data_IF_383339787800
#
_entry.id   IF_383339787800
#
_cell.length_a   1.000
_cell.length_b   1.000
_cell.length_c   1.000
_cell.angle_alpha   90.00
_cell.angle_beta   90.00
_cell.angle_gamma   90.00
#
_symmetry.space_group_name_H-M   'P 1'
#
loop_
_entity.id
_entity.type
_entity.pdbx_description
1 polymer ?
#
# COMPACT_ATOMS: atom_id res chain seq x y z
N UNK A 1 -81.07 41.14 30.24
CA UNK A 1 -79.43 41.27 30.57
C UNK A 1 -78.65 40.31 29.73
N UNK A 2 -78.39 40.66 28.64
CA UNK A 2 -77.64 39.25 27.89
C UNK A 2 -75.97 39.57 28.16
N UNK A 3 -76.15 37.98 28.30
CA UNK A 3 -74.51 38.29 28.68
C UNK A 3 -73.87 37.32 27.56
N UNK A 4 -72.48 38.24 26.74
CA UNK A 4 -71.76 37.76 25.26
C UNK A 4 -71.26 37.18 25.90
N UNK A 5 -70.72 35.71 25.56
CA UNK A 5 -69.56 34.95 25.59
C UNK A 5 -68.79 34.70 24.27
N UNK A 6 -67.57 35.51 25.13
CA UNK A 6 -66.25 35.84 23.89
C UNK A 6 -65.53 34.29 23.81
N UNK A 7 -65.97 33.42 22.64
CA UNK A 7 -64.70 32.70 22.87
C UNK A 7 -63.32 33.11 21.96
N UNK A 8 -62.45 33.05 23.03
CA UNK A 8 -60.80 33.02 22.27
C UNK A 8 -60.76 31.62 21.30
N UNK A 9 -60.47 31.75 20.23
CA UNK A 9 -60.15 30.36 19.03
C UNK A 9 -58.20 30.86 19.32
N UNK A 10 -57.93 29.99 20.07
CA UNK A 10 -56.02 30.20 20.62
C UNK A 10 -55.40 28.79 18.87
N UNK A 11 -55.45 29.60 17.43
CA UNK A 11 -54.70 28.95 16.70
C UNK A 11 -53.03 28.71 17.38
N UNK A 12 -52.54 27.04 17.56
CA UNK A 12 -51.77 26.67 17.44
C UNK A 12 -51.10 26.16 16.19
N UNK A 13 -50.19 27.21 15.83
CA UNK A 13 -49.28 27.55 14.56
C UNK A 13 -47.87 25.89 14.96
N UNK A 14 -48.47 25.21 14.53
CA UNK A 14 -47.44 23.90 14.46
C UNK A 14 -46.16 24.50 13.23
N UNK A 15 -45.03 24.72 14.31
CA UNK A 15 -43.62 24.60 13.56
C UNK A 15 -42.74 23.55 13.21
N UNK A 16 -43.44 22.88 12.13
CA UNK A 16 -42.79 22.10 11.26
C UNK A 16 -41.01 21.95 11.38
N UNK A 17 -40.09 21.84 12.16
CA UNK A 17 -38.94 22.12 12.14
C UNK A 17 -38.48 20.65 10.88
N UNK A 18 -38.41 20.79 9.79
CA UNK A 18 -37.56 20.65 9.15
C UNK A 18 -35.76 19.68 8.95
N UNK A 19 -35.60 18.93 9.71
CA UNK A 19 -34.68 18.14 9.69
C UNK A 19 -33.63 17.51 9.01
N UNK A 20 -33.21 18.99 7.88
CA UNK A 20 -32.09 18.80 7.00
C UNK A 20 -31.37 17.77 7.02
N UNK A 21 -30.60 16.37 7.19
CA UNK A 21 -30.23 14.92 7.51
C UNK A 21 -29.14 15.06 6.46
N UNK A 22 -28.26 15.97 7.06
CA UNK A 22 -26.84 16.51 5.62
C UNK A 22 -26.16 14.74 5.48
N UNK A 23 -26.28 14.19 5.19
CA UNK A 23 -25.47 12.87 4.83
C UNK A 23 -23.75 13.47 4.43
N UNK A 24 -23.06 13.37 5.69
CA UNK A 24 -21.82 13.85 5.79
C UNK A 24 -20.98 12.32 4.71
N UNK A 25 -20.88 12.56 3.62
CA UNK A 25 -20.18 11.51 2.64
C UNK A 25 -18.91 12.31 3.45
N UNK A 26 -18.71 11.20 4.46
CA UNK A 26 -17.13 11.09 4.76
C UNK A 26 -16.27 10.63 3.35
N UNK A 27 -15.94 11.50 2.66
CA UNK A 27 -14.88 11.05 1.43
C UNK A 27 -13.53 10.36 1.92
N UNK A 28 -13.33 8.87 2.30
CA UNK A 28 -12.11 8.26 2.90
C UNK A 28 -10.94 9.31 2.15
N UNK A 29 -9.93 9.88 2.49
CA UNK A 29 -8.96 10.31 2.24
C UNK A 29 -8.21 9.54 0.81
N UNK A 30 -7.84 9.63 -0.14
CA UNK A 30 -7.25 8.83 -0.84
C UNK A 30 -5.94 8.43 -0.37
N UNK A 31 -5.61 7.67 -0.16
CA UNK A 31 -4.08 7.10 0.35
C UNK A 31 -3.45 7.02 -0.85
N UNK A 32 -2.12 7.66 -0.57
CA UNK A 32 -1.31 8.05 -1.84
C UNK A 32 -0.33 7.57 -1.28
N UNK A 33 0.70 6.14 -1.66
CA UNK A 33 1.88 5.66 -1.61
C UNK A 33 2.93 5.81 -2.78
N UNK A 34 2.24 5.91 -3.64
CA UNK A 34 3.46 6.05 -4.90
C UNK A 34 3.28 7.69 -5.71
N UNK A 35 4.09 7.72 -5.82
CA UNK A 35 4.73 9.20 -6.61
C UNK A 35 4.78 8.64 -7.99
N UNK A 36 3.72 8.66 -9.21
CA UNK A 36 3.74 8.94 -10.30
C UNK A 36 4.81 9.69 -10.96
N UNK A 37 5.28 10.95 -10.30
CA UNK A 37 6.65 11.82 -10.60
C UNK A 37 7.73 11.43 -10.12
N UNK A 38 8.03 9.97 -9.69
CA UNK A 38 9.16 9.81 -9.42
C UNK A 38 9.94 9.26 -10.59
N UNK A 39 11.26 9.38 -10.33
CA UNK A 39 12.49 8.58 -10.97
C UNK A 39 12.77 7.34 -10.70
N UNK A 40 11.69 6.07 -11.01
CA UNK A 40 12.14 5.09 -10.68
C UNK A 40 13.67 4.26 -10.86
N UNK A 41 14.40 4.54 -11.97
CA UNK A 41 15.35 4.51 -12.23
C UNK A 41 16.33 4.57 -11.28
N UNK A 42 16.03 5.92 -10.58
CA UNK A 42 17.51 6.70 -9.80
C UNK A 42 16.85 6.40 -8.04
N UNK A 43 15.79 6.31 -8.24
CA UNK A 43 15.22 5.80 -6.69
C UNK A 43 15.90 4.44 -6.58
N UNK A 44 15.31 3.34 -7.74
CA UNK A 44 16.05 1.57 -7.29
C UNK A 44 17.94 1.85 -7.18
N UNK A 45 18.53 2.64 -8.07
CA UNK A 45 19.75 2.40 -8.19
C UNK A 45 20.75 2.95 -6.86
N UNK A 46 19.82 4.59 -5.97
CA UNK A 46 20.25 4.88 -5.03
C UNK A 46 19.67 3.56 -3.57
N UNK A 47 18.81 2.61 -3.55
CA UNK A 47 18.28 1.71 -3.03
C UNK A 47 19.60 0.77 -2.96
N UNK A 48 19.79 0.23 -3.98
CA UNK A 48 20.69 -0.78 -4.48
C UNK A 48 22.15 -0.27 -3.75
N UNK A 49 22.58 1.12 -4.50
CA UNK A 49 23.76 1.35 -3.44
C UNK A 49 24.04 1.66 -1.63
N UNK A 50 22.51 2.04 -1.35
CA UNK A 50 22.91 1.90 0.28
C UNK A 50 23.12 0.07 0.61
N UNK A 51 21.78 -0.54 -0.08
CA UNK A 51 21.66 -1.56 0.47
C UNK A 51 23.52 -2.67 -0.17
N UNK A 52 23.89 -2.61 -0.90
CA UNK A 52 25.56 -3.04 -0.99
C UNK A 52 26.33 -2.68 0.12
N UNK A 53 26.21 -1.09 0.56
CA UNK A 53 26.95 -0.66 1.47
C UNK A 53 26.67 -1.47 2.92
N UNK A 54 24.87 -1.73 3.03
CA UNK A 54 24.33 -2.54 4.51
C UNK A 54 24.87 -3.94 4.75
N UNK A 55 25.07 -4.56 3.28
CA UNK A 55 24.55 -6.10 3.02
C UNK A 55 23.35 -6.89 3.49
N UNK A 56 22.87 -5.71 2.65
CA UNK A 56 21.04 -5.78 2.46
C UNK A 56 21.00 -6.18 0.99
N UNK A 57 19.71 -6.53 1.20
CA UNK A 57 19.12 -6.48 -0.16
C UNK A 57 18.27 -5.49 -0.82
N UNK A 58 17.72 -5.40 -2.02
CA UNK A 58 16.76 -4.45 -2.39
C UNK A 58 14.87 -4.82 -2.82
N UNK A 59 13.82 -4.45 -1.59
CA UNK A 59 12.41 -5.14 -1.90
C UNK A 59 11.80 -3.92 -2.51
N UNK A 60 11.67 -4.30 -3.97
CA UNK A 60 10.23 -3.74 -4.45
C UNK A 60 8.92 -3.75 -4.63
N UNK A 61 8.22 -3.09 -4.40
CA UNK A 61 6.61 -2.74 -4.39
C UNK A 61 6.68 -2.77 -5.86
N UNK A 62 5.82 -2.90 -6.66
CA UNK A 62 5.68 -2.74 -7.89
C UNK A 62 3.85 -2.34 -7.78
N UNK A 63 3.66 -1.17 -8.12
CA UNK A 63 2.03 -0.96 -7.97
C UNK A 63 1.46 0.56 -8.29
N UNK A 64 0.18 0.76 -8.12
CA UNK A 64 0.23 2.17 -8.26
C UNK A 64 -1.04 2.72 -6.90
N UNK A 65 -1.54 3.78 -6.89
CA UNK A 65 -2.22 4.53 -5.94
C UNK A 65 -3.89 4.33 -6.35
N UNK A 66 -4.36 3.08 -7.45
CA UNK A 66 -5.30 2.90 -8.05
C UNK A 66 -5.41 1.34 -7.32
N UNK A 67 -4.16 0.84 -6.60
CA UNK A 67 -4.46 -0.90 -6.51
C UNK A 67 -4.11 -0.80 -5.00
N UNK A 68 -6.01 -1.35 -4.95
CA UNK A 68 -6.10 -1.56 -3.75
C UNK A 68 -5.88 -2.47 -2.52
N UNK A 69 -5.34 -3.51 -3.48
CA UNK A 69 -4.20 -4.50 -2.48
C UNK A 69 -2.91 -4.42 -2.50
N UNK A 70 -2.03 -2.93 -3.15
CA UNK A 70 -0.81 -2.44 -3.11
C UNK A 70 -0.92 -1.86 -1.83
N UNK A 71 -2.26 -1.16 -1.49
CA UNK A 71 -2.39 -0.23 -0.55
C UNK A 71 -2.89 -1.03 0.86
N UNK A 72 -3.47 -1.69 0.73
CA UNK A 72 -3.58 -2.77 1.72
C UNK A 72 -2.28 -3.87 1.83
N UNK A 73 -1.32 -4.10 1.11
CA UNK A 73 -0.09 -4.55 1.86
C UNK A 73 0.84 -2.99 2.34
N UNK A 74 0.37 -2.28 2.13
CA UNK A 74 1.50 -1.70 2.65
C UNK A 74 0.93 -0.77 3.98
N UNK A 75 -0.51 -0.72 4.57
CA UNK A 75 -0.79 -0.69 5.64
C UNK A 75 -0.80 -1.74 6.52
N UNK A 76 -0.39 -2.74 5.77
CA UNK A 76 -0.59 -4.12 6.79
C UNK A 76 1.01 -4.11 7.64
N UNK A 77 1.95 -3.92 6.35
CA UNK A 77 3.19 -3.85 6.80
C UNK A 77 3.62 -2.58 7.61
N UNK A 78 3.18 -1.77 7.54
CA UNK A 78 3.22 -0.37 8.83
C UNK A 78 2.45 -0.45 10.15
N UNK A 79 1.38 -1.21 10.10
CA UNK A 79 0.12 -1.50 10.97
C UNK A 79 1.32 -2.71 11.97
N UNK A 80 1.90 -3.67 11.28
CA UNK A 80 2.64 -4.75 11.75
C UNK A 80 4.12 -4.17 12.39
N UNK A 81 4.44 -3.66 13.38
CA UNK A 81 5.70 -3.69 14.05
C UNK A 81 6.92 -4.57 13.65
N UNK A 82 6.19 -6.14 13.87
CA UNK A 82 7.62 -6.68 13.31
C UNK A 82 7.99 -7.09 12.23
N UNK A 83 6.97 -7.22 10.76
CA UNK A 83 7.33 -6.74 9.91
C UNK A 83 7.40 -5.94 9.33
N UNK A 84 7.70 -4.69 10.16
CA UNK A 84 8.11 -3.67 9.35
C UNK A 84 9.73 -3.43 9.94
N UNK A 85 9.84 -3.96 11.06
CA UNK A 85 10.89 -3.73 11.40
C UNK A 85 12.08 -4.85 10.73
N UNK A 86 11.38 -6.18 10.82
CA UNK A 86 12.18 -7.00 9.50
C UNK A 86 12.41 -6.48 8.05
N UNK A 87 11.58 -6.01 7.80
CA UNK A 87 11.56 -5.55 6.50
C UNK A 87 12.95 -4.50 6.52
N UNK A 88 12.63 -3.34 7.70
CA UNK A 88 13.93 -2.37 6.94
C UNK A 88 15.12 -2.82 7.63
N UNK A 89 15.20 -3.80 8.64
CA UNK A 89 16.56 -4.43 9.11
C UNK A 89 17.34 -5.15 7.86
N UNK A 90 16.59 -6.28 7.11
CA UNK A 90 16.99 -6.38 6.22
C UNK A 90 17.19 -6.13 4.83
N UNK A 91 16.33 -5.14 4.27
CA UNK A 91 15.98 -4.67 2.78
C UNK A 91 16.54 -2.94 2.44
N UNK A 92 16.89 -2.27 1.55
CA UNK A 92 16.39 -1.30 1.20
C UNK A 92 14.62 -0.90 0.86
N UNK A 93 14.12 -0.46 0.90
CA UNK A 93 12.62 -0.45 0.35
C UNK A 93 12.65 0.29 -0.95
N UNK A 94 12.06 -0.03 -1.67
CA UNK A 94 11.53 0.85 -3.07
C UNK A 94 10.41 1.13 -3.92
N UNK A 95 9.39 1.94 -3.76
CA UNK A 95 7.78 1.65 -4.42
C UNK A 95 7.82 2.01 -5.45
N UNK A 96 7.49 1.49 -6.79
CA UNK A 96 7.71 1.59 -7.49
C UNK A 96 6.17 1.90 -8.75
N UNK A 97 5.93 2.59 -8.84
CA UNK A 97 4.68 3.64 -9.56
C UNK A 97 4.32 2.84 -10.71
N UNK A 98 3.18 2.55 -10.72
CA UNK A 98 2.46 1.99 -12.62
C UNK A 98 1.43 2.72 -12.81
N UNK A 99 1.53 3.47 -13.50
CA UNK A 99 -0.05 3.89 -13.72
C UNK A 99 -0.38 4.26 -14.84
N UNK A 100 -1.24 4.67 -15.63
CA UNK A 100 -1.51 5.65 -16.70
C UNK A 100 -0.40 6.82 -17.61
N UNK A 101 -0.31 7.30 -16.48
CA UNK A 101 0.52 8.28 -16.50
C UNK A 101 2.26 8.33 -16.65
N UNK A 102 2.15 7.66 -15.99
CA UNK A 102 3.90 6.78 -15.75
C UNK A 102 3.54 5.32 -15.55
N UNK A 103 4.07 4.59 -16.80
CA UNK A 103 4.22 2.60 -17.28
C UNK A 103 5.57 2.25 -16.45
N UNK A 104 6.68 3.33 -16.19
CA UNK A 104 8.03 3.56 -15.80
C UNK A 104 8.26 2.06 -16.91
N UNK A 105 8.22 2.19 -18.05
CA UNK A 105 7.93 1.06 -19.37
C UNK A 105 9.68 0.24 -19.00
N UNK A 106 10.91 1.35 -19.02
CA UNK A 106 12.18 0.91 -19.20
C UNK A 106 12.33 -0.16 -18.08
N UNK A 107 12.02 0.90 -16.91
CA UNK A 107 12.16 -0.14 -15.44
C UNK A 107 11.33 -1.47 -15.51
N UNK A 108 10.05 -1.44 -16.00
CA UNK A 108 9.74 -2.90 -15.95
C UNK A 108 10.04 -4.02 -16.82
N UNK A 109 10.92 -3.02 -18.01
CA UNK A 109 11.72 -4.16 -18.66
C UNK A 109 12.92 -4.85 -18.20
N UNK A 110 13.90 -3.81 -17.08
CA UNK A 110 14.67 -4.05 -16.34
C UNK A 110 14.58 -4.93 -15.32
N UNK A 111 13.56 -5.17 -14.33
CA UNK A 111 12.80 -5.69 -13.49
C UNK A 111 12.34 -7.36 -14.30
N UNK A 112 12.35 -7.37 -15.91
CA UNK A 112 12.13 -8.75 -16.16
C UNK A 112 10.30 -8.77 -16.29
N UNK A 113 9.92 -7.76 -16.59
CA UNK A 113 8.18 -7.10 -16.96
C UNK A 113 7.66 -7.91 -15.44
N UNK A 114 7.57 -7.54 -14.10
CA UNK A 114 6.83 -8.31 -12.84
C UNK A 114 5.40 -8.10 -13.29
N UNK A 115 4.96 -6.76 -13.58
CA UNK A 115 3.60 -7.00 -13.92
C UNK A 115 2.64 -7.98 -14.69
N UNK A 116 3.10 -9.06 -15.21
CA UNK A 116 2.66 -10.24 -15.78
C UNK A 116 1.80 -11.25 -14.79
N UNK A 117 2.57 -10.71 -13.17
CA UNK A 117 1.71 -11.47 -12.23
C UNK A 117 0.70 -10.42 -11.41
N UNK A 118 0.60 -9.72 -11.93
CA UNK A 118 -0.55 -8.44 -11.51
C UNK A 118 -0.09 -7.77 -10.10
N UNK A 119 -0.60 -6.97 -9.57
CA UNK A 119 -0.44 -6.07 -8.30
C UNK A 119 -0.67 -5.73 -7.37
N UNK A 120 -0.43 -5.70 -6.23
CA UNK A 120 1.00 -5.64 -6.35
C UNK A 120 2.02 -6.87 -6.27
N UNK A 121 3.00 -6.69 -7.08
CA UNK A 121 3.96 -7.36 -7.18
C UNK A 121 5.23 -7.10 -6.67
N UNK A 122 6.10 -8.01 -6.53
CA UNK A 122 7.48 -7.61 -5.27
C UNK A 122 8.72 -7.95 -6.25
N UNK A 123 9.90 -7.34 -6.33
CA UNK A 123 11.07 -7.48 -7.22
C UNK A 123 12.08 -7.52 -6.01
N UNK A 124 12.78 -8.86 -5.58
CA UNK A 124 14.04 -8.56 -5.03
C UNK A 124 15.48 -8.57 -6.01
N UNK A 125 16.06 -7.61 -5.74
CA UNK A 125 17.73 -7.47 -6.10
C UNK A 125 18.33 -7.90 -4.85
N UNK A 126 19.82 -8.16 -5.56
CA UNK A 126 20.76 -8.25 -4.52
C UNK A 126 21.42 -6.66 -4.54
N UNK A 127 22.22 -6.79 -3.61
CA UNK A 127 23.28 -5.22 -3.68
C UNK A 127 24.21 -4.88 -4.87
N UNK A 128 23.86 -5.43 -5.82
CA UNK A 128 24.42 -5.35 -7.23
C UNK A 128 23.36 -4.71 -8.11
N UNK A 129 22.31 -5.21 -8.26
CA UNK A 129 21.12 -4.48 -8.63
C UNK A 129 20.61 -5.68 -9.49
N UNK A 130 21.39 -7.00 -9.46
CA UNK A 130 20.46 -8.35 -9.85
C UNK A 130 19.47 -8.22 -9.77
N UNK A 131 18.01 -8.95 -10.23
CA UNK A 131 16.72 -9.78 -10.07
C UNK A 131 17.11 -10.73 -9.37
N UNK A 132 16.93 -10.96 -8.38
CA UNK A 132 16.98 -12.82 -7.79
C UNK A 132 15.69 -13.50 -7.53
N UNK A 133 14.20 -12.80 -7.21
CA UNK A 133 13.46 -13.05 -7.48
C UNK A 133 11.85 -12.62 -7.83
N UNK A 134 11.11 -12.61 -8.76
CA UNK A 134 9.94 -11.61 -8.52
C UNK A 134 8.80 -12.63 -7.67
N UNK A 135 8.09 -11.88 -6.58
CA UNK A 135 6.68 -12.35 -5.95
C UNK A 135 5.92 -12.20 -6.37
N UNK A 136 4.67 -12.99 -7.12
CA UNK A 136 3.64 -12.99 -7.41
C UNK A 136 2.66 -12.82 -5.62
N UNK A 137 2.14 -11.52 -5.44
CA UNK A 137 1.49 -11.08 -4.29
C UNK A 137 0.02 -12.23 -4.12
N UNK A 138 -0.45 -13.07 -4.96
CA UNK A 138 -1.68 -13.83 -4.70
C UNK A 138 -0.95 -15.07 -3.49
N UNK A 139 0.41 -15.64 -3.66
CA UNK A 139 1.03 -16.21 -2.82
C UNK A 139 1.10 -16.00 -1.47
N UNK A 140 0.85 -14.60 -1.13
CA UNK A 140 1.34 -14.19 0.24
C UNK A 140 -0.28 -13.66 0.52
N UNK A 141 -1.59 -13.95 0.06
CA UNK A 141 -2.81 -13.04 0.49
C UNK A 141 -2.99 -14.78 1.07
N UNK A 142 -4.44 -13.95 2.24
CA UNK A 142 -5.00 -15.42 3.23
C UNK A 142 -6.47 -14.41 2.68
N UNK A 143 -7.73 -15.20 2.82
CA UNK A 143 -8.78 -14.42 3.03
C UNK A 143 -9.07 -12.93 2.36
N UNK A 144 -9.51 -12.15 2.70
CA UNK A 144 -9.37 -10.56 1.74
C UNK A 144 -7.98 -9.75 2.27
N UNK A 145 -6.93 -10.14 2.30
CA UNK A 145 -5.86 -9.45 3.02
C UNK A 145 -4.88 -10.31 2.88
N UNK A 146 -3.64 -9.90 3.02
CA UNK A 146 -2.32 -10.36 2.84
C UNK A 146 -2.05 -11.29 4.31
N UNK A 147 -1.45 -12.52 4.27
CA UNK A 147 -1.23 -12.76 5.67
C UNK A 147 0.33 -12.51 6.35
N UNK A 148 0.20 -11.91 7.65
CA UNK A 148 1.59 -11.76 8.24
C UNK A 148 2.79 -12.81 8.60
N UNK A 149 2.19 -13.84 8.21
CA UNK A 149 3.18 -15.39 8.45
C UNK A 149 3.80 -15.22 6.94
N UNK A 150 2.92 -15.72 5.98
CA UNK A 150 3.44 -15.59 4.72
C UNK A 150 4.02 -15.03 4.01
N UNK A 151 4.29 -13.31 4.63
CA UNK A 151 4.87 -12.15 4.05
C UNK A 151 6.34 -12.37 4.74
N UNK A 152 6.19 -12.64 6.20
CA UNK A 152 7.45 -12.87 6.89
C UNK A 152 8.27 -14.11 7.00
N UNK A 153 7.92 -15.08 6.01
CA UNK A 153 8.40 -16.38 5.70
C UNK A 153 8.89 -15.56 4.05
N UNK A 154 8.42 -15.45 3.00
CA UNK A 154 8.86 -14.56 1.76
C UNK A 154 10.06 -13.87 2.08
N UNK A 155 9.91 -12.95 3.35
CA UNK A 155 11.04 -11.71 3.68
C UNK A 155 11.91 -13.02 4.25
N UNK A 156 12.26 -13.76 4.92
CA UNK A 156 13.08 -14.69 5.41
C UNK A 156 13.95 -15.10 4.50
N UNK A 157 13.19 -15.48 3.45
CA UNK A 157 13.85 -16.37 2.91
C UNK A 157 14.77 -16.04 1.43
N UNK A 158 14.30 -14.46 1.61
CA UNK A 158 15.50 -13.64 0.54
C UNK A 158 16.55 -12.64 0.85
N UNK A 159 16.55 -12.47 2.76
CA UNK A 159 18.05 -11.84 3.08
C UNK A 159 19.00 -11.96 2.52
N UNK A 160 19.74 -10.78 2.11
CA UNK A 160 21.46 -11.31 2.13
C UNK A 160 21.87 -12.52 2.43
N UNK A 161 21.65 -12.59 3.95
CA UNK A 161 21.80 -13.54 5.01
C UNK A 161 21.80 -15.20 4.17
N UNK A 162 19.92 -14.96 4.25
CA UNK A 162 19.59 -16.76 3.49
C UNK A 162 20.14 -17.19 2.42
N UNK A 163 20.35 -16.49 1.03
CA UNK A 163 21.21 -16.97 -0.34
C UNK A 163 22.49 -17.22 -0.22
N UNK A 164 23.09 -16.91 1.41
CA UNK A 164 24.76 -17.36 1.14
C UNK A 164 24.57 -18.76 1.45
N UNK A 165 25.71 -19.40 0.21
CA UNK A 165 25.91 -20.55 0.61
C UNK A 165 26.52 -21.22 1.53
N UNK A 166 27.04 -20.41 2.55
CA UNK A 166 27.37 -21.21 3.96
C UNK A 166 26.13 -21.32 5.27
N UNK A 167 25.24 -20.57 4.73
CA UNK A 167 23.93 -20.56 5.77
C UNK A 167 23.12 -21.66 4.78
N UNK A 168 23.43 -22.56 4.10
CA UNK A 168 22.68 -23.41 3.25
C UNK A 168 23.51 -24.82 3.22
N UNK A 169 23.99 -25.43 4.15
CA UNK A 169 24.69 -27.08 3.99
C UNK A 169 24.10 -27.50 4.80
#
# INVERSE_FOLDING_TARGET
>A
MKTLLFIISLAFSSVAFAQENKTVKTQSEKVLIYNPKADARADIDAAVAKANNAEKHVFIQVGGNWCVWCIAFHKLVDATPELKNYLHSNYETVLVNYSPENKNAAVMASLGYPGRFGYPVFVILDGNGKVLHIQNSAYLEEGKGHSVKKIMEFLKGWTAAAIKPENNK
#
